data_IF_120335683068
#
_entry.id   IF_120335683068
#
_cell.length_a   1.000
_cell.length_b   1.000
_cell.length_c   1.000
_cell.angle_alpha   90.00
_cell.angle_beta   90.00
_cell.angle_gamma   90.00
#
_symmetry.space_group_name_H-M   'P 1'
#
loop_
_entity.id
_entity.type
_entity.pdbx_description
1 polymer ?
#
# COMPACT_ATOMS: atom_id res chain seq x y z
N UNK A 1 -13.18 -20.68 -11.66
CA UNK A 1 -12.56 -21.28 -10.31
C UNK A 1 -11.14 -21.20 -10.09
N UNK A 2 -10.08 -21.07 -10.87
CA UNK A 2 -8.87 -20.47 -10.49
C UNK A 2 -8.88 -19.41 -9.92
N UNK A 3 -9.29 -18.27 -9.58
CA UNK A 3 -9.27 -17.31 -9.27
C UNK A 3 -9.23 -17.65 -7.69
N UNK A 4 -10.71 -18.07 -7.26
CA UNK A 4 -10.57 -18.81 -5.46
C UNK A 4 -9.68 -19.87 -5.20
N UNK A 5 -9.59 -20.21 -5.86
CA UNK A 5 -8.19 -21.49 -6.02
C UNK A 5 -6.82 -20.98 -5.38
N UNK A 6 -6.55 -19.70 -6.09
CA UNK A 6 -5.19 -18.79 -5.41
C UNK A 6 -5.86 -17.74 -4.30
N UNK A 7 -6.94 -17.48 -4.28
CA UNK A 7 -7.19 -16.97 -2.81
C UNK A 7 -7.46 -17.93 -1.86
N UNK A 8 -7.86 -19.00 -2.02
CA UNK A 8 -7.76 -20.05 -0.85
C UNK A 8 -6.45 -20.60 -0.46
N UNK A 9 -5.56 -20.27 -1.73
CA UNK A 9 -4.20 -20.64 -1.43
C UNK A 9 -3.30 -19.63 -1.21
N UNK A 10 -3.26 -18.59 -0.91
CA UNK A 10 -3.08 -17.21 -0.38
C UNK A 10 -3.07 -17.31 1.39
N UNK A 11 -4.46 -18.31 1.80
CA UNK A 11 -4.51 -18.42 2.85
C UNK A 11 -3.79 -19.19 3.75
N UNK A 12 -2.70 -19.80 3.53
CA UNK A 12 -1.88 -20.81 3.62
C UNK A 12 -0.53 -20.37 3.62
N UNK A 13 -0.38 -18.91 3.32
CA UNK A 13 0.82 -17.71 3.23
C UNK A 13 0.60 -16.90 3.60
N UNK A 14 -0.59 -16.07 3.98
CA UNK A 14 -0.83 -14.91 4.66
C UNK A 14 -0.02 -14.32 6.23
N UNK A 15 -0.26 -15.74 6.75
CA UNK A 15 0.42 -15.67 8.13
C UNK A 15 1.77 -15.05 7.51
N UNK A 16 2.50 -16.04 7.31
CA UNK A 16 4.04 -15.33 6.30
C UNK A 16 3.66 -14.39 6.09
N UNK A 17 3.41 -13.92 4.84
CA UNK A 17 3.85 -12.69 4.24
C UNK A 17 3.43 -11.43 5.32
N UNK A 18 2.45 -11.71 6.35
CA UNK A 18 1.85 -10.33 7.41
C UNK A 18 3.16 -10.46 8.50
N UNK A 19 4.18 -11.48 8.98
CA UNK A 19 5.25 -11.61 9.56
C UNK A 19 6.10 -10.75 8.81
N UNK A 20 6.71 -10.83 7.44
CA UNK A 20 7.36 -10.08 7.24
C UNK A 20 7.49 -8.85 6.68
N UNK A 21 6.21 -8.66 6.39
CA UNK A 21 5.76 -6.95 5.68
C UNK A 21 6.10 -6.40 7.33
N UNK A 22 5.33 -7.02 8.36
CA UNK A 22 5.72 -6.58 9.44
C UNK A 22 6.89 -6.00 9.68
N UNK A 23 8.08 -7.22 10.16
CA UNK A 23 9.34 -7.21 10.59
C UNK A 23 10.10 -5.95 9.07
N UNK A 24 9.43 -5.85 7.74
CA UNK A 24 10.30 -5.25 6.74
C UNK A 24 9.62 -3.63 7.20
N UNK A 25 8.59 -3.32 8.36
CA UNK A 25 8.39 -2.08 8.91
C UNK A 25 9.04 -0.94 9.27
N UNK A 26 9.81 -1.73 9.77
CA UNK A 26 11.03 -1.06 10.84
C UNK A 26 12.36 -1.66 9.92
N UNK A 27 12.42 -2.01 8.66
CA UNK A 27 13.54 -1.89 7.86
C UNK A 27 14.47 -0.63 7.40
N UNK A 28 15.26 -0.78 7.66
CA UNK A 28 16.64 0.12 7.00
C UNK A 28 16.74 0.83 5.82
N UNK A 29 16.23 -0.11 4.77
CA UNK A 29 16.25 0.60 2.99
C UNK A 29 14.51 1.06 3.22
N UNK A 30 14.20 2.18 3.10
CA UNK A 30 13.12 2.76 2.34
C UNK A 30 12.27 2.32 1.42
N UNK A 31 12.74 1.63 0.36
CA UNK A 31 12.23 1.13 -0.62
C UNK A 31 11.23 -0.46 0.11
N UNK A 32 12.00 -0.83 1.14
CA UNK A 32 11.49 -2.40 1.69
C UNK A 32 10.05 -1.58 2.70
N UNK A 33 10.57 -0.48 3.12
CA UNK A 33 9.57 -0.01 4.23
C UNK A 33 8.37 0.17 3.68
N UNK A 34 8.72 1.17 2.49
CA UNK A 34 7.46 1.76 1.44
C UNK A 34 6.54 -0.07 1.01
N UNK A 35 7.24 -0.83 0.26
CA UNK A 35 6.43 -1.60 -0.02
C UNK A 35 5.72 -2.53 1.58
N UNK A 36 6.75 -2.82 2.46
CA UNK A 36 5.81 -3.19 3.70
C UNK A 36 4.73 -2.08 3.93
N UNK A 37 4.55 -1.41 3.73
CA UNK A 37 3.47 -0.30 4.28
C UNK A 37 2.52 -0.14 3.33
N UNK A 38 2.67 -0.41 1.67
CA UNK A 38 1.73 -0.52 1.11
C UNK A 38 1.17 -1.92 0.97
N UNK A 39 2.05 -3.22 1.66
CA UNK A 39 1.56 -4.43 1.59
C UNK A 39 0.14 -4.17 2.44
N UNK A 40 0.85 -3.60 4.01
CA UNK A 40 -0.05 -3.50 4.84
C UNK A 40 -1.50 -2.79 4.33
N UNK A 41 -1.50 -1.32 3.52
CA UNK A 41 -2.66 -1.41 3.29
C UNK A 41 -3.65 -1.98 2.43
N UNK A 42 -2.82 -2.87 1.75
CA UNK A 42 -3.62 -3.72 0.78
C UNK A 42 -4.22 -4.91 1.39
N UNK A 43 -3.66 -5.39 2.48
CA UNK A 43 -4.04 -6.65 3.27
C UNK A 43 -5.60 -5.87 4.58
N UNK A 44 -4.88 -4.67 4.63
CA UNK A 44 -5.60 -4.71 5.92
C UNK A 44 -6.85 -3.93 5.43
N UNK A 45 -7.32 -2.75 4.95
CA UNK A 45 -7.66 -1.61 4.01
C UNK A 45 -8.64 -2.35 2.95
N UNK A 46 -7.91 -3.16 2.36
CA UNK A 46 -8.71 -3.93 0.91
C UNK A 46 -8.45 -2.79 -0.25
N UNK A 47 -7.23 -2.21 -0.59
CA UNK A 47 -7.00 -1.12 -1.27
C UNK A 47 -6.77 -2.12 -2.27
N UNK A 48 -7.08 -1.37 -4.10
CA UNK A 48 -6.90 -1.86 -5.22
C UNK A 48 -5.12 -1.31 -5.63
N UNK A 49 -4.40 -2.52 -5.78
CA UNK A 49 -2.92 -2.06 -6.25
C UNK A 49 -2.27 -0.20 -6.97
N UNK A 50 -3.26 -0.17 -7.50
CA UNK A 50 -3.43 1.43 -8.17
C UNK A 50 -2.23 1.35 -9.53
N UNK A 51 -2.58 0.78 -10.35
CA UNK A 51 -1.30 1.27 -11.56
C UNK A 51 -1.17 2.52 -11.96
N UNK A 52 -0.02 2.75 -13.00
CA UNK A 52 0.25 4.02 -13.47
C UNK A 52 -1.00 4.58 -14.37
N UNK A 53 -1.57 5.58 -14.51
CA UNK A 53 -2.41 6.23 -15.34
C UNK A 53 -1.77 6.84 -16.30
N UNK A 54 -2.11 6.89 -17.57
CA UNK A 54 -2.07 7.37 -18.76
C UNK A 54 -2.55 8.95 -18.16
N UNK A 55 -2.36 10.06 -19.45
CA UNK A 55 -2.54 11.65 -19.01
C UNK A 55 -4.11 11.81 -19.57
N UNK A 56 -4.54 10.99 -20.65
CA UNK A 56 -5.99 11.52 -21.05
C UNK A 56 -6.81 10.37 -19.83
N UNK A 57 -6.47 9.54 -18.76
CA UNK A 57 -7.03 8.87 -18.13
C UNK A 57 -7.87 10.12 -16.75
N UNK A 58 -8.81 9.71 -16.26
CA UNK A 58 -9.15 10.29 -15.12
C UNK A 58 -8.19 10.00 -13.94
N UNK A 59 -8.08 11.05 -13.39
CA UNK A 59 -7.00 11.33 -12.37
C UNK A 59 -7.81 10.44 -10.88
N UNK A 60 -7.55 8.82 -11.20
CA UNK A 60 -7.91 8.41 -10.11
C UNK A 60 -6.88 7.26 -9.58
N UNK A 61 -6.38 7.11 -7.90
CA UNK A 61 -5.42 6.26 -7.50
C UNK A 61 -6.00 5.14 -6.90
N UNK A 62 -4.88 4.21 -6.52
CA UNK A 62 -4.93 3.05 -5.81
C UNK A 62 -3.84 2.93 -4.91
N UNK A 63 -3.17 2.20 -4.29
CA UNK A 63 -2.44 1.83 -3.11
C UNK A 63 -0.81 2.30 -3.57
N UNK A 64 -0.48 2.12 -4.36
CA UNK A 64 0.66 1.78 -5.28
C UNK A 64 0.96 3.63 -5.50
N UNK A 65 0.12 4.00 -6.03
CA UNK A 65 -0.33 5.54 -6.84
C UNK A 65 -0.96 6.63 -5.99
N UNK A 66 -0.93 6.32 -4.71
CA UNK A 66 -1.21 7.54 -3.52
C UNK A 66 -0.25 8.80 -3.79
N UNK A 67 -0.65 9.49 -3.43
CA UNK A 67 0.53 10.80 -3.59
C UNK A 67 0.35 11.65 -2.51
N UNK A 68 1.20 12.84 -2.09
CA UNK A 68 1.13 13.40 -0.55
C UNK A 68 -0.64 13.88 0.04
N UNK A 69 -1.41 14.28 -0.59
CA UNK A 69 -2.34 15.14 -0.65
C UNK A 69 -3.64 13.90 0.10
N UNK A 70 -3.31 12.79 -0.68
CA UNK A 70 -4.44 11.72 -0.29
C UNK A 70 -4.42 11.40 1.15
N UNK A 71 -3.37 11.59 1.83
CA UNK A 71 -3.28 11.10 3.43
C UNK A 71 -2.93 11.93 4.33
N UNK A 72 -3.86 12.20 5.28
CA UNK A 72 -3.75 13.59 6.12
C UNK A 72 -3.29 12.37 7.43
N UNK A 73 -2.41 13.27 8.36
CA UNK A 73 -2.31 12.42 9.65
C UNK A 73 -2.87 13.49 10.86
N UNK A 74 -3.67 12.05 11.48
CA UNK A 74 -4.07 12.69 12.85
C UNK A 74 -3.65 12.00 14.09
N UNK A 75 -2.36 12.84 14.56
CA UNK A 75 -1.89 12.20 16.24
C UNK A 75 -3.20 12.19 17.09
N UNK A 76 -2.83 10.49 17.72
CA UNK A 76 -1.48 10.27 18.05
C UNK A 76 -1.05 9.18 16.70
N UNK A 77 -2.31 8.55 16.19
CA UNK A 77 -1.91 7.41 15.29
C UNK A 77 -2.92 6.80 14.19
N UNK A 78 -3.86 7.86 14.15
CA UNK A 78 -4.81 7.78 12.58
C UNK A 78 -4.36 8.26 11.35
N UNK A 79 -4.64 7.60 10.29
CA UNK A 79 -4.20 8.27 9.02
C UNK A 79 -6.42 8.33 8.36
N UNK A 80 -6.23 9.52 7.55
CA UNK A 80 -7.16 10.03 7.28
C UNK A 80 -7.09 9.80 5.60
N UNK A 81 -7.54 9.07 5.01
CA UNK A 81 -7.78 8.82 3.35
C UNK A 81 -8.61 9.52 3.00
N UNK A 82 -8.48 10.04 1.56
CA UNK A 82 -9.41 11.23 1.03
C UNK A 82 -9.07 11.34 -0.72
N UNK A 83 -9.93 10.15 -1.23
CA UNK A 83 -8.94 10.07 -2.73
C UNK A 83 -9.94 9.37 -3.63
N UNK A 84 -10.18 9.65 -4.78
CA UNK A 84 -10.83 9.12 -5.88
C UNK A 84 -10.38 8.09 -6.48
N UNK A 85 -10.89 6.88 -6.16
CA UNK A 85 -10.41 5.30 -6.44
C UNK A 85 -11.04 5.05 -8.01
N UNK A 86 -11.40 3.42 -8.27
CA UNK A 86 -11.89 3.41 -9.87
C UNK A 86 -13.11 3.86 -9.66
N UNK A 87 -13.48 3.96 -11.22
CA UNK A 87 -14.35 4.81 -11.66
C UNK A 87 -15.28 5.88 -10.94
N UNK A 88 -13.76 6.80 -10.09
CA UNK A 88 -14.07 8.28 -9.52
C UNK A 88 -15.10 7.99 -8.43
N UNK A 89 -15.08 6.84 -7.96
CA UNK A 89 -15.57 6.20 -6.84
C UNK A 89 -14.73 7.08 -5.52
N UNK A 90 -15.00 8.50 -4.49
CA UNK A 90 -14.49 8.61 -3.15
C UNK A 90 -14.49 7.53 -2.76
N UNK A 91 -13.15 7.27 -1.65
CA UNK A 91 -12.73 6.89 -0.78
C UNK A 91 -12.19 7.63 0.35
N UNK A 92 -12.71 7.75 1.64
CA UNK A 92 -12.78 8.62 2.74
C UNK A 92 -12.99 7.24 3.65
N UNK A 93 -11.85 7.40 4.95
CA UNK A 93 -11.65 6.65 5.73
C UNK A 93 -10.74 7.38 6.62
N UNK A 94 -11.52 7.24 7.59
CA UNK A 94 -10.27 7.54 8.95
C UNK A 94 -10.20 6.07 9.51
N UNK A 95 -8.80 5.66 9.67
CA UNK A 95 -8.77 4.46 10.09
C UNK A 95 -7.11 4.74 11.02
N UNK A 96 -7.34 4.03 12.80
CA UNK A 96 -6.35 4.09 13.88
C UNK A 96 -5.41 3.00 13.21
N UNK A 97 -3.99 3.33 13.35
CA UNK A 97 -3.09 2.12 12.88
C UNK A 97 -1.87 1.98 13.54
N UNK A 98 -1.27 1.02 13.82
CA UNK A 98 -0.07 0.89 14.73
C UNK A 98 1.35 1.73 14.20
N UNK A 99 1.59 2.42 15.68
CA UNK A 99 2.45 3.87 15.70
C UNK A 99 3.65 3.48 14.73
N UNK A 100 4.04 2.29 14.15
CA UNK A 100 5.09 2.44 13.10
C UNK A 100 4.68 2.16 12.03
N UNK A 101 3.26 2.42 11.44
CA UNK A 101 2.77 2.72 9.80
C UNK A 101 2.46 4.16 10.15
N UNK A 102 2.26 4.95 11.20
CA UNK A 102 1.84 6.19 11.25
C UNK A 102 3.03 6.96 11.39
N UNK A 103 4.48 6.52 11.87
CA UNK A 103 5.63 6.90 11.78
C UNK A 103 6.20 6.81 10.08
N UNK A 104 5.94 5.96 9.67
CA UNK A 104 6.09 5.68 8.35
C UNK A 104 5.69 6.42 7.56
N UNK A 105 4.48 6.87 7.17
CA UNK A 105 3.74 7.56 6.39
C UNK A 105 4.17 9.04 7.20
N UNK A 106 4.25 9.31 8.26
CA UNK A 106 4.81 11.06 8.35
C UNK A 106 6.45 10.75 7.46
N UNK A 107 7.51 9.68 7.67
CA UNK A 107 8.44 9.61 7.32
C UNK A 107 8.43 10.15 5.57
N UNK A 108 7.59 9.34 5.21
CA UNK A 108 7.27 9.72 3.40
C UNK A 108 6.71 10.60 3.08
N UNK A 109 5.77 11.31 3.82
CA UNK A 109 6.06 12.87 3.60
C UNK A 109 6.79 14.08 4.07
N UNK A 110 7.98 13.46 4.29
CA UNK A 110 8.90 14.01 5.30
C UNK A 110 9.28 15.45 4.10
N UNK A 111 10.50 15.93 4.58
CA UNK A 111 10.77 17.60 3.80
C UNK A 111 10.87 16.89 2.55
N UNK A 112 10.32 18.34 1.74
CA UNK A 112 10.69 18.23 0.55
C UNK A 112 9.31 17.58 -0.65
N UNK A 113 7.95 16.67 -0.18
CA UNK A 113 6.99 16.72 -0.52
C UNK A 113 5.83 17.15 -0.52
N UNK A 114 5.39 17.24 -1.60
CA UNK A 114 3.81 18.07 -1.41
C UNK A 114 3.01 17.65 -2.27
N UNK A 115 1.90 18.18 -2.75
CA UNK A 115 0.93 18.22 -3.21
C UNK A 115 1.17 17.69 -4.65
N UNK A 116 0.82 16.59 -5.18
CA UNK A 116 1.18 15.96 -6.45
C UNK A 116 2.12 15.29 -6.49
N UNK A 117 3.52 14.59 -5.08
CA UNK A 117 4.02 13.67 -4.91
C UNK A 117 3.56 12.49 -4.77
N UNK A 118 4.29 11.28 -4.84
CA UNK A 118 4.23 10.10 -4.90
C UNK A 118 4.14 10.05 -3.07
N UNK A 119 3.61 9.42 -2.35
CA UNK A 119 3.67 8.76 -1.68
C UNK A 119 4.49 7.74 -1.05
N UNK A 120 4.72 7.14 -2.11
CA UNK A 120 5.47 5.57 -2.21
C UNK A 120 6.38 5.89 -3.30
N UNK A 121 7.20 6.58 -3.65
CA UNK A 121 8.26 6.82 -4.70
C UNK A 121 9.00 5.62 -4.83
N UNK A 122 9.16 4.74 -4.09
CA UNK A 122 10.08 3.73 -4.10
C UNK A 122 9.19 2.39 -4.66
N UNK A 123 8.02 2.20 -4.79
CA UNK A 123 7.03 0.98 -4.96
C UNK A 123 6.26 0.98 -6.48
N UNK A 124 6.39 -0.17 -7.13
CA UNK A 124 5.14 0.06 -8.33
C UNK A 124 4.52 -1.44 -8.16
N UNK A 125 3.35 -1.08 -8.42
CA UNK A 125 2.79 -2.06 -8.67
C UNK A 125 3.26 -3.66 -9.49
N UNK A 126 4.03 -3.63 -10.34
CA UNK A 126 5.09 -4.78 -11.10
C UNK A 126 5.67 -5.22 -10.18
N UNK A 127 6.61 -4.28 -8.93
CA UNK A 127 7.53 -4.96 -7.75
C UNK A 127 6.83 -5.27 -7.58
N UNK A 128 5.39 -5.34 -6.46
CA UNK A 128 4.75 -5.12 -5.41
C UNK A 128 4.21 -6.98 -6.00
N UNK A 129 3.58 -7.06 -7.22
CA UNK A 129 3.30 -8.08 -7.39
C UNK A 129 4.52 -9.39 -7.71
N UNK A 130 5.35 -8.70 -8.05
CA UNK A 130 6.76 -9.82 -8.23
C UNK A 130 7.30 -10.64 -6.95
N UNK A 131 7.00 -9.45 -6.01
CA UNK A 131 7.46 -10.06 -4.26
C UNK A 131 6.34 -10.84 -3.54
N UNK A 132 4.35 -10.34 -4.22
CA UNK A 132 3.82 -11.02 -3.65
C UNK A 132 4.01 -12.70 -4.35
N UNK A 133 4.15 -12.62 -5.75
CA UNK A 133 4.39 -13.64 -6.14
C UNK A 133 5.58 -15.11 -5.83
N UNK A 134 6.26 -14.31 -4.73
CA UNK A 134 7.72 -15.11 -4.46
C UNK A 134 7.05 -15.85 -2.88
N UNK A 135 6.27 -15.35 -2.58
CA UNK A 135 5.35 -16.35 -1.46
C UNK A 135 4.53 -17.46 -1.46
N UNK A 136 4.12 -17.42 -3.49
CA UNK A 136 3.10 -18.14 -3.55
C UNK A 136 3.85 -19.71 -4.98
N UNK A 137 5.39 -19.15 -4.93
CA UNK A 137 5.78 -20.02 -5.63
C UNK A 137 6.34 -21.61 -5.22
N UNK A 138 6.20 -21.80 -3.70
CA UNK A 138 7.24 -22.39 -3.14
C UNK A 138 5.92 -24.07 -2.88
N UNK A 139 5.21 -24.44 -3.89
CA UNK A 139 4.34 -25.79 -4.40
C UNK A 139 4.79 -26.14 -5.49
N UNK A 140 6.35 -26.52 -5.79
CA UNK A 140 6.52 -28.14 -6.32
C UNK A 140 6.99 -29.09 -5.63
#
# INVERSE_FOLDING_TARGET
MQKFEKARELKNHVDRIREDYTRDLKNKTSADRQRATAMYFIDRLALRAGNEKGEDEADTVGCCSLRYEHIMLEPPNKLIFDFLGKDSIRYYNVVEVEPQIFKNIRIFKGDGKGEGDALFDRVSTGGLNKHLNSYMKEAA
#
